data_IF_787284251264
#
_entry.id   IF_787284251264
#
_cell.length_a   1.000
_cell.length_b   1.000
_cell.length_c   1.000
_cell.angle_alpha   90.00
_cell.angle_beta   90.00
_cell.angle_gamma   90.00
#
_symmetry.space_group_name_H-M   'P 1'
#
loop_
_entity.id
_entity.type
_entity.pdbx_description
1 polymer ?
#
# COMPACT_ATOMS: atom_id res chain seq x y z
N UNK A 1 -33.14 13.34 -0.45
CA UNK A 1 -33.91 11.70 -0.45
C UNK A 1 -33.11 11.10 0.89
N UNK A 2 -33.63 10.62 1.66
CA UNK A 2 -33.52 9.89 2.96
C UNK A 2 -32.34 8.74 2.66
N UNK A 3 -31.23 8.68 3.47
CA UNK A 3 -29.80 7.88 3.53
C UNK A 3 -30.62 6.24 3.06
N UNK A 4 -31.35 5.80 3.56
CA UNK A 4 -31.98 4.58 3.36
C UNK A 4 -32.03 4.29 1.75
N UNK A 5 -33.07 5.12 1.32
CA UNK A 5 -33.05 4.92 -0.25
C UNK A 5 -31.67 4.64 -1.40
N UNK A 6 -30.88 5.90 -0.48
CA UNK A 6 -29.76 5.72 -1.38
C UNK A 6 -29.07 4.39 -1.33
N UNK A 7 -28.84 3.81 0.06
CA UNK A 7 -27.90 2.60 0.60
C UNK A 7 -28.61 1.36 -0.15
N UNK A 8 -30.12 1.43 -0.46
CA UNK A 8 -31.13 -0.02 -0.94
C UNK A 8 -30.91 -0.02 -3.19
N UNK A 9 -30.08 1.06 -3.16
CA UNK A 9 -29.84 1.29 -4.61
C UNK A 9 -31.16 1.66 -5.06
N UNK A 10 -32.65 2.76 -4.78
CA UNK A 10 -33.51 2.46 -5.17
C UNK A 10 -33.74 2.72 -6.18
N UNK A 11 -33.47 3.20 -7.14
CA UNK A 11 -33.53 3.92 -8.42
C UNK A 11 -33.16 2.52 -9.12
N UNK A 12 -32.50 1.69 -9.62
CA UNK A 12 -31.81 0.34 -10.03
C UNK A 12 -32.90 -0.72 -9.52
N UNK A 13 -33.91 -0.40 -8.72
CA UNK A 13 -34.56 -1.85 -8.26
C UNK A 13 -35.73 -1.79 -9.44
N UNK A 14 -36.25 -3.15 -9.66
CA UNK A 14 -37.75 -3.23 -10.32
C UNK A 14 -38.64 -2.19 -9.76
N UNK A 15 -40.00 -2.03 -10.31
CA UNK A 15 -41.04 -1.53 -9.56
C UNK A 15 -41.40 -1.98 -8.73
N UNK A 16 -41.47 -3.24 -8.45
CA UNK A 16 -42.29 -4.46 -7.51
C UNK A 16 -41.04 -3.99 -6.41
N UNK A 17 -39.89 -3.99 -6.16
CA UNK A 17 -39.06 -3.96 -5.35
C UNK A 17 -39.18 -2.27 -4.66
N UNK A 18 -38.89 -1.15 -5.56
CA UNK A 18 -39.14 0.16 -5.60
C UNK A 18 -40.94 0.26 -4.32
N UNK A 19 -41.78 -0.22 -4.77
CA UNK A 19 -42.91 -0.60 -3.94
C UNK A 19 -42.74 -0.91 -2.39
N UNK A 20 -41.98 -2.18 -2.36
CA UNK A 20 -41.62 -3.10 -1.19
C UNK A 20 -40.44 -2.01 -0.48
N UNK A 21 -39.50 -1.06 -1.07
CA UNK A 21 -38.98 -0.78 -0.45
C UNK A 21 -39.65 0.94 0.04
N UNK A 22 -40.43 1.38 -0.39
CA UNK A 22 -41.02 2.62 0.25
C UNK A 22 -41.96 2.36 0.97
N UNK A 23 -42.64 1.50 0.94
CA UNK A 23 -43.71 0.73 1.72
C UNK A 23 -42.92 0.16 2.80
N UNK A 24 -41.98 -0.11 3.34
CA UNK A 24 -41.19 -0.75 4.45
C UNK A 24 -40.41 1.01 5.03
N UNK A 25 -39.90 1.62 4.08
CA UNK A 25 -39.45 3.02 4.75
C UNK A 25 -40.43 4.08 5.30
N UNK A 26 -41.65 4.02 5.02
CA UNK A 26 -42.71 4.99 5.74
C UNK A 26 -43.46 4.27 6.48
N UNK A 27 -43.45 2.99 6.55
CA UNK A 27 -44.43 1.98 7.90
C UNK A 27 -43.63 1.52 8.81
N UNK A 28 -42.26 0.86 8.85
CA UNK A 28 -41.31 0.33 9.46
C UNK A 28 -40.10 0.95 9.48
N UNK A 29 -39.35 1.74 8.83
CA UNK A 29 -38.12 2.68 9.68
C UNK A 29 -38.54 4.17 9.56
N UNK A 30 -39.56 4.81 9.00
CA UNK A 30 -39.76 6.50 9.27
C UNK A 30 -40.90 6.30 10.68
N UNK A 31 -41.91 5.48 9.91
CA UNK A 31 -42.93 5.39 10.96
C UNK A 31 -43.91 6.27 10.76
N UNK A 32 -44.06 6.88 9.93
CA UNK A 32 -44.79 7.82 9.59
C UNK A 32 -46.45 6.62 9.50
N UNK A 33 -46.11 6.22 8.54
CA UNK A 33 -47.78 5.65 8.80
C UNK A 33 -48.16 4.20 8.92
N UNK A 34 -49.39 3.47 9.07
CA UNK A 34 -49.22 2.26 9.46
C UNK A 34 -49.59 1.07 8.54
N UNK A 35 -49.84 2.15 7.40
CA UNK A 35 -50.51 1.18 6.21
C UNK A 35 -50.22 2.53 4.42
N UNK A 36 -50.35 2.24 3.62
CA UNK A 36 -50.31 2.81 2.41
C UNK A 36 -51.43 2.48 1.28
N UNK A 37 -51.70 3.36 0.41
CA UNK A 37 -52.96 3.15 -0.29
C UNK A 37 -51.91 3.05 -1.92
N UNK A 38 -52.49 2.72 -2.65
CA UNK A 38 -52.11 2.27 -3.68
C UNK A 38 -51.98 3.90 -4.63
N UNK A 39 -53.11 5.12 -4.25
CA UNK A 39 -52.51 6.40 -4.56
C UNK A 39 -51.42 6.83 -3.89
N UNK A 40 -51.66 6.95 -2.97
CA UNK A 40 -50.10 7.74 -2.07
C UNK A 40 -49.01 7.04 -2.44
N UNK A 41 -48.49 5.42 -2.68
CA UNK A 41 -47.61 4.84 -3.30
C UNK A 41 -47.22 5.37 -4.68
N UNK A 42 -47.65 6.09 -5.16
CA UNK A 42 -47.72 5.90 -6.96
C UNK A 42 -47.21 7.76 -6.34
N UNK A 43 -48.26 8.61 -5.82
CA UNK A 43 -47.77 10.10 -5.78
C UNK A 43 -46.23 10.14 -4.91
N UNK A 44 -45.87 9.27 -3.84
CA UNK A 44 -44.68 9.37 -3.67
C UNK A 44 -43.03 8.58 -4.44
N UNK A 45 -43.92 7.78 -5.38
CA UNK A 45 -42.96 7.50 -6.09
C UNK A 45 -42.28 8.50 -7.24
N UNK A 46 -43.70 8.90 -8.08
CA UNK A 46 -43.76 10.27 -8.87
C UNK A 46 -42.80 11.57 -8.45
N UNK A 47 -43.15 12.06 -6.68
CA UNK A 47 -42.31 12.87 -6.15
C UNK A 47 -40.54 12.39 -6.16
N UNK A 48 -40.29 10.93 -6.47
CA UNK A 48 -38.95 10.62 -7.14
C UNK A 48 -38.93 10.60 -8.47
N UNK A 49 -39.37 11.54 -9.33
CA UNK A 49 -39.36 11.25 -10.84
C UNK A 49 -39.46 9.90 -11.65
N UNK A 50 -40.37 9.10 -10.88
CA UNK A 50 -40.56 7.64 -11.82
C UNK A 50 -42.21 7.76 -11.61
N UNK A 51 -42.26 8.19 -13.38
CA UNK A 51 -43.89 7.97 -14.01
C UNK A 51 -44.35 6.46 -13.24
N UNK A 52 -45.16 6.18 -12.03
CA UNK A 52 -45.58 4.89 -11.87
C UNK A 52 -47.48 5.41 -11.93
N UNK A 53 -48.13 4.65 -12.60
CA UNK A 53 -49.52 4.70 -12.22
C UNK A 53 -50.36 4.08 -10.86
N UNK A 54 -51.42 4.79 -10.11
CA UNK A 54 -52.03 4.26 -9.16
C UNK A 54 -52.29 3.00 -9.17
N UNK A 55 -53.05 2.79 -10.53
CA UNK A 55 -53.45 1.18 -11.35
C UNK A 55 -52.06 0.69 -11.12
N UNK A 56 -51.17 0.66 -11.91
CA UNK A 56 -50.51 -0.30 -11.78
C UNK A 56 -49.81 -0.85 -10.49
N UNK A 57 -49.73 0.29 -9.99
CA UNK A 57 -49.54 0.17 -7.69
C UNK A 57 -50.13 -0.99 -7.84
N UNK A 58 -51.44 -0.75 -8.06
CA UNK A 58 -52.57 -1.57 -7.18
C UNK A 58 -52.92 -3.03 -7.43
N UNK A 59 -52.21 -2.98 -8.69
CA UNK A 59 -51.95 -4.46 -9.55
C UNK A 59 -50.62 -5.02 -8.73
N UNK A 60 -49.73 -4.87 -8.43
CA UNK A 60 -48.92 -5.15 -7.67
C UNK A 60 -48.75 -5.68 -6.48
N UNK A 61 -49.40 -4.53 -5.80
CA UNK A 61 -50.15 -5.02 -3.73
C UNK A 61 -51.16 -6.48 -4.25
N UNK A 62 -52.15 -6.45 -5.51
CA UNK A 62 -52.86 -7.28 -5.19
C UNK A 62 -52.39 -8.55 -5.92
N UNK A 63 -51.36 -8.42 -6.78
CA UNK A 63 -50.87 -9.96 -7.20
C UNK A 63 -49.71 -10.52 -6.01
N UNK A 64 -49.16 -9.66 -5.22
CA UNK A 64 -48.05 -10.12 -4.48
C UNK A 64 -48.57 -9.85 -3.23
N UNK A 65 -49.08 -11.09 -2.73
CA UNK A 65 -49.67 -11.20 -1.42
C UNK A 65 -48.77 -11.89 -0.49
N UNK A 66 -47.34 -12.41 -0.84
CA UNK A 66 -45.95 -12.74 -0.27
C UNK A 66 -45.73 -11.73 0.66
N UNK A 67 -45.63 -10.49 -0.37
CA UNK A 67 -45.09 -9.07 0.77
C UNK A 67 -45.93 -8.25 1.14
N UNK A 68 -47.07 -8.01 0.73
CA UNK A 68 -48.33 -7.40 1.06
C UNK A 68 -49.25 -7.86 1.21
N UNK A 69 -50.80 -7.58 2.34
CA UNK A 69 -51.36 -8.23 3.39
C UNK A 69 -52.52 -6.70 3.14
N UNK A 70 -53.36 -6.36 2.73
CA UNK A 70 -54.88 -5.56 3.17
C UNK A 70 -54.60 -5.61 4.30
N UNK A 71 -54.55 -3.65 4.69
CA UNK A 71 -54.82 -3.67 6.37
C UNK A 71 -56.03 -3.80 6.41
N UNK A 72 -56.41 -4.09 7.31
CA UNK A 72 -57.82 -3.44 8.70
C UNK A 72 -57.53 -2.45 9.22
N UNK A 73 -56.56 -1.44 8.84
CA UNK A 73 -56.38 -0.37 10.25
C UNK A 73 -57.34 0.39 9.52
N UNK A 74 -58.27 1.48 10.25
CA UNK A 74 -59.21 2.20 9.89
C UNK A 74 -58.06 3.77 9.81
N UNK A 75 -57.15 3.99 9.39
CA UNK A 75 -56.32 5.19 9.54
C UNK A 75 -56.69 5.63 8.09
N UNK A 76 -57.85 6.81 7.95
CA UNK A 76 -58.38 7.86 6.98
C UNK A 76 -57.83 8.69 6.71
N UNK A 77 -56.30 8.67 7.48
CA UNK A 77 -55.90 9.90 7.24
C UNK A 77 -55.25 10.16 4.94
N UNK A 78 -55.78 10.92 4.35
CA UNK A 78 -55.89 10.77 3.10
C UNK A 78 -56.33 9.93 2.20
N UNK A 79 -57.02 8.89 2.93
CA UNK A 79 -58.14 7.82 2.24
C UNK A 79 -59.09 8.31 1.46
N UNK A 80 -59.05 8.04 -0.05
CA UNK A 80 -60.44 8.33 -0.51
C UNK A 80 -61.49 7.01 -0.33
N UNK A 81 -62.65 7.41 -0.23
CA UNK A 81 -63.60 6.53 -0.43
C UNK A 81 -63.76 5.29 -1.14
N UNK A 82 -63.46 4.13 -1.01
CA UNK A 82 -63.52 2.71 -1.33
C UNK A 82 -61.89 2.04 -1.89
N UNK A 83 -60.96 3.65 -1.40
CA UNK A 83 -59.77 2.88 -1.36
C UNK A 83 -58.95 1.95 -0.64
N UNK A 84 -58.09 0.76 -0.99
CA UNK A 84 -57.76 -0.43 -0.06
C UNK A 84 -56.62 -0.08 0.29
N UNK A 85 -55.85 -0.25 1.65
CA UNK A 85 -54.92 -0.06 2.05
C UNK A 85 -53.63 -1.45 2.23
N UNK A 86 -52.49 -1.08 1.98
CA UNK A 86 -51.85 -2.26 1.78
C UNK A 86 -50.89 -1.80 2.92
N UNK A 87 -49.90 -2.70 4.03
CA UNK A 87 -49.05 -3.04 4.43
C UNK A 87 -48.21 -4.10 4.13
N UNK A 88 -47.11 -4.26 4.73
CA UNK A 88 -46.00 -5.39 4.72
C UNK A 88 -46.45 -6.40 5.60
N UNK A 89 -46.47 -7.86 4.93
CA UNK A 89 -46.76 -9.14 5.66
C UNK A 89 -45.26 -9.21 6.60
N UNK A 90 -45.21 -9.60 7.79
CA UNK A 90 -44.61 -9.69 9.22
C UNK A 90 -42.97 -10.63 8.63
N UNK A 91 -43.42 -11.28 7.36
CA UNK A 91 -42.00 -12.39 7.05
C UNK A 91 -41.28 -11.02 5.79
N UNK A 92 -41.85 -10.63 5.06
CA UNK A 92 -41.70 -9.60 4.02
C UNK A 92 -40.99 -8.59 5.23
N UNK A 93 -41.05 -8.00 6.25
CA UNK A 93 -41.20 -6.89 7.32
C UNK A 93 -39.47 -7.68 7.21
N UNK A 94 -39.20 -8.49 8.41
CA UNK A 94 -38.45 -9.18 9.25
C UNK A 94 -36.99 -9.75 8.12
N UNK A 95 -37.56 -9.96 6.46
CA UNK A 95 -36.73 -9.93 5.76
C UNK A 95 -35.98 -8.59 5.37
N UNK A 96 -36.57 -7.30 4.99
CA UNK A 96 -36.05 -6.31 4.60
C UNK A 96 -35.18 -6.14 5.73
N UNK A 97 -35.46 -5.81 7.30
CA UNK A 97 -35.14 -5.96 8.48
C UNK A 97 -33.36 -6.36 8.22
N UNK A 98 -33.41 -7.48 8.21
CA UNK A 98 -32.06 -8.10 8.15
C UNK A 98 -31.45 -7.86 7.04
N UNK A 99 -31.84 -7.31 5.75
CA UNK A 99 -31.04 -7.34 4.78
C UNK A 99 -30.45 -5.79 4.94
N UNK A 100 -30.86 -5.00 6.00
CA UNK A 100 -31.02 -3.55 5.60
C UNK A 100 -29.74 -3.48 6.78
N UNK A 101 -29.85 -4.35 7.93
CA UNK A 101 -29.27 -4.54 9.48
C UNK A 101 -27.95 -5.10 8.77
N UNK A 102 -27.72 -5.82 8.31
CA UNK A 102 -26.62 -6.73 7.47
C UNK A 102 -25.73 -5.74 6.64
N UNK A 103 -26.65 -4.78 5.65
CA UNK A 103 -25.49 -3.76 5.23
C UNK A 103 -25.34 -2.75 5.50
N UNK A 104 -26.00 -2.02 6.93
CA UNK A 104 -25.57 -1.47 8.13
C UNK A 104 -24.25 -1.69 9.02
N UNK A 105 -24.37 -3.00 9.69
CA UNK A 105 -23.24 -3.45 9.77
C UNK A 105 -21.95 -3.53 9.18
N UNK A 106 -22.21 -3.94 7.92
CA UNK A 106 -20.52 -3.89 7.14
C UNK A 106 -20.51 -2.40 6.56
N UNK A 107 -20.86 -1.47 6.62
CA UNK A 107 -20.77 -0.34 6.72
C UNK A 107 -19.84 0.53 7.81
N UNK A 108 -20.68 0.25 9.04
CA UNK A 108 -20.35 0.69 10.06
C UNK A 108 -19.32 -0.06 10.15
N UNK A 109 -18.92 -1.44 10.30
CA UNK A 109 -17.63 -2.26 10.46
C UNK A 109 -16.05 -1.13 9.80
N UNK A 110 -16.24 -0.70 8.67
CA UNK A 110 -15.05 -0.05 7.90
C UNK A 110 -14.73 1.47 8.92
N UNK A 111 -15.83 2.15 9.19
CA UNK A 111 -15.58 3.61 9.60
C UNK A 111 -15.57 3.19 11.04
N UNK A 112 -15.51 2.62 11.77
CA UNK A 112 -15.19 2.65 13.18
C UNK A 112 -13.50 2.73 13.40
N UNK A 113 -13.70 3.74 14.22
CA UNK A 113 -12.50 4.33 14.43
C UNK A 113 -11.30 3.21 15.28
N UNK A 114 -12.14 1.89 15.91
CA UNK A 114 -11.54 1.37 16.49
C UNK A 114 -10.35 -0.06 15.30
N UNK A 115 -10.96 0.03 14.19
CA UNK A 115 -10.53 -0.47 13.17
C UNK A 115 -9.40 0.30 12.22
N UNK A 116 -9.91 1.67 11.65
CA UNK A 116 -9.35 2.35 11.15
C UNK A 116 -7.83 2.79 11.84
N UNK A 117 -7.67 2.79 12.94
CA UNK A 117 -6.64 3.35 13.27
C UNK A 117 -5.46 2.44 13.22
N UNK A 118 -5.65 0.86 13.71
CA UNK A 118 -4.64 -0.40 13.28
C UNK A 118 -4.57 -0.57 11.60
N UNK A 119 -5.32 -0.30 10.93
CA UNK A 119 -5.32 -0.29 9.40
C UNK A 119 -4.23 0.72 9.31
N UNK A 120 -4.24 2.02 9.93
CA UNK A 120 -3.29 3.14 9.19
C UNK A 120 -2.10 3.12 9.74
N UNK A 121 -1.83 2.53 10.98
CA UNK A 121 -0.75 2.19 11.35
C UNK A 121 -0.42 1.24 10.52
N UNK A 122 -0.75 -0.48 9.88
CA UNK A 122 0.23 -1.27 9.14
C UNK A 122 0.32 -0.74 7.89
N UNK A 123 -0.96 0.49 7.34
CA UNK A 123 -0.19 1.23 6.24
C UNK A 123 0.89 2.16 6.02
N UNK A 124 1.10 2.53 7.24
CA UNK A 124 2.31 3.15 7.46
C UNK A 124 3.61 2.47 7.50
N UNK A 125 2.98 1.01 8.54
CA UNK A 125 4.68 -0.08 8.58
C UNK A 125 4.61 -0.28 7.60
N UNK A 126 3.85 -0.39 6.73
CA UNK A 126 4.22 -1.70 5.81
C UNK A 126 4.76 -0.22 4.48
N UNK A 127 4.51 0.89 4.64
CA UNK A 127 5.10 2.37 3.51
C UNK A 127 6.47 2.28 4.04
N UNK A 128 6.54 2.58 5.34
CA UNK A 128 8.07 2.36 5.66
C UNK A 128 9.07 1.37 5.18
N UNK A 129 8.68 0.05 5.46
CA UNK A 129 9.20 -1.30 5.61
C UNK A 129 9.56 -1.52 3.74
N UNK A 130 8.59 -0.76 2.66
CA UNK A 130 9.22 -1.04 1.33
C UNK A 130 9.94 0.36 1.13
N UNK A 131 9.91 1.46 1.66
CA UNK A 131 11.08 2.20 1.52
C UNK A 131 12.12 1.82 2.18
N UNK A 132 12.28 1.38 2.95
CA UNK A 132 14.10 0.42 3.89
C UNK A 132 14.20 -0.54 2.68
N UNK A 133 13.18 -1.65 2.20
CA UNK A 133 14.33 -2.26 1.18
C UNK A 133 14.32 -1.86 0.36
N UNK A 134 13.99 -0.65 -0.41
CA UNK A 134 14.32 -0.19 -1.64
C UNK A 134 15.39 0.63 -1.36
N UNK A 135 15.89 1.19 -0.45
CA UNK A 135 16.84 1.97 -0.03
C UNK A 135 18.27 0.87 -0.06
N UNK A 136 17.75 -0.25 0.67
CA UNK A 136 18.79 -1.53 0.50
C UNK A 136 19.01 -1.84 -0.84
N UNK A 137 18.05 -2.16 -1.41
CA UNK A 137 18.77 -2.52 -2.83
C UNK A 137 19.29 -1.67 -3.94
N UNK A 138 18.87 -0.16 -3.90
CA UNK A 138 19.71 0.68 -4.23
C UNK A 138 21.01 1.30 -3.55
N UNK A 139 21.68 1.18 -2.22
CA UNK A 139 22.59 0.92 -1.93
C UNK A 139 23.36 -0.45 -2.55
N UNK A 140 22.83 -1.14 -2.54
CA UNK A 140 23.32 -2.31 -3.10
C UNK A 140 23.97 -2.53 -4.67
N UNK A 141 22.63 -1.79 -5.41
CA UNK A 141 23.09 -1.24 -6.78
C UNK A 141 24.28 -0.35 -6.80
N UNK A 142 24.57 0.80 -6.39
CA UNK A 142 25.30 1.57 -6.20
C UNK A 142 26.49 1.34 -5.55
N UNK A 143 26.39 0.48 -4.62
CA UNK A 143 27.83 -0.57 -4.60
C UNK A 143 28.23 -0.94 -5.91
N UNK A 144 27.39 -2.21 -6.44
CA UNK A 144 28.03 -2.82 -6.99
C UNK A 144 28.20 -2.25 -8.77
N UNK A 145 27.85 -1.17 -8.27
CA UNK A 145 28.13 -0.58 -10.07
C UNK A 145 29.12 0.88 -9.84
N UNK A 146 30.05 0.74 -9.10
CA UNK A 146 31.04 1.58 -8.69
C UNK A 146 32.41 1.38 -9.38
N UNK A 147 32.04 2.45 -10.60
CA UNK A 147 33.53 2.44 -11.65
C UNK A 147 34.44 2.57 -10.89
N UNK A 148 35.39 1.74 -11.55
CA UNK A 148 37.31 1.57 -11.08
C UNK A 148 37.53 3.31 -10.37
N UNK A 149 37.51 4.67 -11.31
CA UNK A 149 37.77 5.58 -10.85
C UNK A 149 37.18 6.25 -9.59
N UNK A 150 36.02 5.97 -9.28
CA UNK A 150 35.40 6.17 -8.41
C UNK A 150 35.42 5.72 -7.25
N UNK A 151 36.03 4.47 -7.11
CA UNK A 151 36.25 2.91 -6.55
C UNK A 151 37.87 4.02 -5.72
N UNK A 152 38.79 4.22 -6.59
CA UNK A 152 39.80 4.45 -6.10
C UNK A 152 39.75 6.24 -5.67
N UNK A 153 39.06 6.79 -5.82
CA UNK A 153 38.93 8.27 -5.60
C UNK A 153 38.84 7.79 -3.74
N UNK A 154 37.54 6.60 -3.58
CA UNK A 154 37.06 7.36 -2.45
C UNK A 154 37.88 6.00 -1.32
N UNK A 155 38.55 5.05 -1.77
CA UNK A 155 39.44 4.76 -0.72
C UNK A 155 40.77 5.41 -0.61
N UNK A 156 40.77 6.13 -1.37
CA UNK A 156 42.79 7.47 -1.32
C UNK A 156 43.64 6.51 -1.80
N UNK A 157 43.02 5.37 -2.61
CA UNK A 157 44.24 4.58 -3.01
C UNK A 157 45.45 5.01 -3.81
N UNK A 158 45.81 6.73 -4.09
CA UNK A 158 46.84 6.92 -5.09
C UNK A 158 47.44 7.53 -3.59
N UNK A 159 47.27 7.77 -2.56
CA UNK A 159 47.93 8.01 -1.34
C UNK A 159 48.04 7.40 -0.29
N UNK A 160 47.37 6.00 -0.68
CA UNK A 160 47.90 4.51 -0.11
C UNK A 160 49.35 4.04 0.11
N UNK A 161 49.67 3.05 1.20
CA UNK A 161 50.84 2.60 1.40
C UNK A 161 51.08 0.93 0.31
N UNK A 162 52.13 1.00 -0.40
CA UNK A 162 52.44 0.00 -1.64
C UNK A 162 50.98 -1.60 -0.90
N UNK A 163 51.21 -1.49 0.04
CA UNK A 163 50.88 -3.17 1.03
C UNK A 163 49.07 -2.83 0.98
N UNK A 164 48.59 -1.71 1.15
CA UNK A 164 47.50 -1.10 0.78
C UNK A 164 46.92 -1.04 -0.64
N UNK A 165 47.62 -0.89 -1.34
CA UNK A 165 47.18 -0.92 -2.32
C UNK A 165 47.03 -1.76 -3.21
N UNK A 166 47.77 -2.85 -2.39
CA UNK A 166 47.87 -4.36 -3.14
C UNK A 166 46.41 -4.91 -2.60
N UNK A 167 46.11 -4.69 -1.43
CA UNK A 167 45.05 -4.98 -0.41
C UNK A 167 43.38 -4.15 -1.36
N UNK A 168 43.46 -3.68 -1.82
CA UNK A 168 42.40 -2.87 -2.68
C UNK A 168 42.44 -3.38 -3.72
N UNK A 169 43.25 -3.64 -4.82
CA UNK A 169 43.34 -4.45 -5.75
C UNK A 169 42.67 -5.78 -5.61
N UNK A 170 42.74 -6.52 -4.74
CA UNK A 170 42.81 -7.68 -3.92
C UNK A 170 41.15 -7.62 -3.88
N UNK A 171 40.89 -7.03 -3.38
CA UNK A 171 39.07 -6.45 -2.66
C UNK A 171 38.58 -5.94 -3.92
N UNK A 172 38.83 -5.38 -4.64
CA UNK A 172 37.93 -4.60 -6.12
C UNK A 172 37.60 -5.87 -6.69
N UNK A 173 38.84 -6.45 -7.08
CA UNK A 173 38.83 -7.78 -7.99
C UNK A 173 37.88 -8.97 -7.54
N UNK A 174 38.20 -9.69 -5.91
CA UNK A 174 37.05 -10.50 -5.56
C UNK A 174 35.85 -10.55 -5.20
N UNK A 175 35.84 -9.18 -4.56
CA UNK A 175 34.60 -9.06 -3.51
C UNK A 175 34.06 -8.23 -3.92
N UNK A 176 34.45 -7.23 -4.89
CA UNK A 176 33.71 -5.94 -5.57
C UNK A 176 33.21 -5.84 -7.25
N UNK A 177 34.08 -6.65 -7.77
CA UNK A 177 33.29 -7.10 -9.45
C UNK A 177 33.44 -8.76 -9.34
N UNK A 178 33.84 -9.18 -8.11
CA UNK A 178 33.83 -10.98 -8.08
C UNK A 178 34.56 -11.60 -9.55
N UNK A 179 35.26 -11.32 -10.26
CA UNK A 179 35.97 -11.49 -11.19
C UNK A 179 36.93 -12.97 -11.07
N UNK A 180 37.34 -12.95 -9.79
CA UNK A 180 38.09 -14.05 -9.27
C UNK A 180 38.03 -14.06 -7.83
N UNK A 181 37.86 -15.31 -8.02
CA UNK A 181 37.94 -16.18 -6.22
C UNK A 181 38.84 -15.73 -5.05
N UNK A 182 40.30 -15.34 -5.85
CA UNK A 182 42.11 -15.49 -5.05
C UNK A 182 42.61 -14.65 -6.26
N UNK A 183 43.50 -14.42 -6.08
CA UNK A 183 44.74 -13.52 -6.27
C UNK A 183 46.30 -13.95 -5.95
N UNK A 184 47.42 -14.40 -6.62
CA UNK A 184 48.62 -14.49 -6.47
C UNK A 184 49.19 -13.12 -6.18
N UNK A 185 50.38 -12.74 -5.17
CA UNK A 185 50.71 -11.53 -5.33
C UNK A 185 51.50 -11.03 -6.60
N UNK A 186 51.85 -11.99 -8.08
CA UNK A 186 52.39 -11.81 -9.54
C UNK A 186 51.35 -10.95 -9.65
N UNK A 187 50.53 -11.54 -9.71
CA UNK A 187 49.05 -10.94 -10.73
C UNK A 187 48.40 -9.55 -10.16
N UNK A 188 48.93 -9.48 -8.87
CA UNK A 188 48.63 -8.27 -8.04
C UNK A 188 49.25 -7.20 -8.47
N UNK A 189 50.47 -7.24 -8.12
CA UNK A 189 52.26 -6.94 -8.99
C UNK A 189 51.45 -5.69 -10.41
N UNK A 190 51.38 -7.22 -11.13
CA UNK A 190 51.22 -6.69 -12.62
C UNK A 190 49.69 -6.19 -13.42
N UNK A 191 49.30 -5.90 -11.79
CA UNK A 191 47.32 -5.27 -11.83
C UNK A 191 47.81 -3.81 -11.67
N UNK A 192 48.67 -3.46 -9.92
CA UNK A 192 48.90 -2.14 -9.71
C UNK A 192 50.08 -1.07 -10.97
N UNK A 193 50.51 -1.95 -11.75
CA UNK A 193 50.90 -1.33 -13.00
C UNK A 193 50.73 -1.26 -13.90
N UNK A 194 49.42 -1.99 -14.56
CA UNK A 194 48.46 -1.76 -15.58
C UNK A 194 47.54 -0.39 -15.39
N UNK A 195 47.14 -0.30 -13.94
CA UNK A 195 46.34 0.59 -13.65
C UNK A 195 46.89 2.18 -13.05
N UNK A 196 47.96 1.86 -13.62
CA UNK A 196 48.91 3.27 -13.01
C UNK A 196 49.31 3.58 -11.67
N UNK A 197 48.57 2.23 -10.69
CA UNK A 197 48.99 2.75 -8.64
C UNK A 197 50.52 2.43 -8.44
N UNK A 198 51.33 2.63 -9.33
CA UNK A 198 52.68 2.23 -8.72
C UNK A 198 53.02 0.83 -8.87
N UNK A 199 54.70 0.47 -8.89
CA UNK A 199 55.40 -0.48 -9.08
C UNK A 199 55.57 -1.39 -7.57
N UNK A 200 54.83 -2.45 -7.04
CA UNK A 200 54.66 -3.02 -6.26
C UNK A 200 55.50 -4.52 -6.38
N UNK A 201 56.61 -4.82 -5.46
CA UNK A 201 57.43 -6.36 -5.80
C UNK A 201 56.11 -6.98 -5.25
N UNK A 202 56.15 -8.18 -6.15
CA UNK A 202 55.23 -9.38 -5.46
C UNK A 202 55.48 -9.95 -4.28
N UNK A 203 57.16 -9.90 -4.04
CA UNK A 203 57.86 -10.68 -2.46
C UNK A 203 57.27 -9.76 -1.59
N UNK A 204 56.92 -8.38 -1.50
CA UNK A 204 57.02 -7.58 -0.48
C UNK A 204 54.79 -7.26 -0.34
N UNK A 205 54.31 -7.88 -1.41
CA UNK A 205 52.34 -8.14 -1.07
C UNK A 205 53.16 -9.60 -0.35
N UNK A 206 53.69 -10.79 -1.21
CA UNK A 206 53.62 -11.96 -0.06
C UNK A 206 54.01 -12.29 1.44
N UNK A 207 54.92 -11.08 1.72
CA UNK A 207 55.24 -10.65 2.83
C UNK A 207 54.54 -10.34 3.94
N UNK A 208 53.91 -9.11 3.08
CA UNK A 208 52.99 -8.30 3.80
C UNK A 208 51.32 -9.33 4.25
N UNK A 209 50.99 -9.97 3.13
CA UNK A 209 49.55 -10.55 3.01
C UNK A 209 49.84 -11.72 3.97
N UNK A 210 50.81 -12.46 3.95
CA UNK A 210 51.24 -13.49 5.10
C UNK A 210 51.39 -13.13 6.98
N UNK A 211 51.57 -11.83 7.06
CA UNK A 211 51.44 -11.46 8.32
C UNK A 211 50.16 -10.68 8.18
N UNK A 212 48.95 -10.23 7.53
CA UNK A 212 47.71 -9.56 7.48
C UNK A 212 46.90 -10.19 8.31
N UNK A 213 46.33 -10.48 9.09
CA UNK A 213 44.90 -11.12 10.16
C UNK A 213 43.90 -10.66 9.08
N UNK A 214 43.82 -10.21 8.28
CA UNK A 214 42.33 -9.60 7.14
C UNK A 214 42.76 -10.27 5.60
N UNK A 215 43.41 -10.84 5.59
CA UNK A 215 44.06 -11.78 4.52
C UNK A 215 44.58 -13.34 4.89
N UNK A 216 43.57 -14.06 4.17
CA UNK A 216 44.36 -15.09 4.29
C UNK A 216 44.23 -16.57 2.85
N UNK A 217 45.48 -17.21 3.07
CA UNK A 217 45.66 -18.11 1.76
C UNK A 217 45.12 -19.36 2.18
N UNK A 218 43.90 -20.01 1.05
CA UNK A 218 43.32 -21.07 1.06
C UNK A 218 44.51 -21.91 0.50
N UNK A 219 43.47 -22.93 1.37
CA UNK A 219 44.38 -24.43 1.40
C UNK A 219 44.25 -25.02 0.42
N UNK A 220 43.71 -24.64 -0.83
CA UNK A 220 43.23 -25.45 -2.16
C UNK A 220 44.06 -24.72 -2.97
N UNK A 221 44.72 -23.93 -2.74
CA UNK A 221 45.39 -22.73 -3.68
C UNK A 221 46.79 -21.93 -3.36
N UNK A 222 47.81 -23.04 -2.49
CA UNK A 222 49.16 -22.33 -1.78
C UNK A 222 49.37 -21.32 -3.15
N UNK A 223 50.14 -20.19 -2.15
CA UNK A 223 50.39 -18.88 -3.27
C UNK A 223 49.56 -17.84 -3.59
N UNK A 224 48.22 -18.43 -3.66
CA UNK A 224 46.93 -17.22 -3.55
C UNK A 224 46.52 -16.69 -2.34
N UNK A 225 45.91 -15.10 -2.30
CA UNK A 225 45.23 -15.13 -1.72
C UNK A 225 44.00 -14.06 -1.37
N UNK A 226 43.06 -14.40 -0.27
CA UNK A 226 41.68 -13.75 -0.35
C UNK A 226 41.39 -12.65 0.95
N UNK A 227 40.66 -11.87 0.90
CA UNK A 227 40.40 -11.17 1.69
C UNK A 227 40.00 -12.34 2.95
N UNK A 228 39.53 -11.82 4.24
CA UNK A 228 38.82 -12.66 5.37
C UNK A 228 37.42 -11.56 5.90
N UNK A 229 36.40 -12.25 6.30
CA UNK A 229 35.25 -11.24 6.47
C UNK A 229 35.21 -9.67 7.01
N UNK A 230 36.52 -9.93 8.34
CA UNK A 230 37.22 -8.88 8.65
C UNK A 230 38.01 -7.53 7.77
N UNK A 231 38.58 -8.38 6.71
CA UNK A 231 39.22 -7.64 6.20
C UNK A 231 38.58 -7.12 4.27
N UNK A 232 37.43 -7.15 4.49
CA UNK A 232 36.17 -6.86 3.45
C UNK A 232 35.65 -5.75 4.25
N UNK A 233 35.29 -6.31 5.88
CA UNK A 233 34.44 -5.20 6.34
C UNK A 233 35.47 -3.61 6.40
N UNK A 234 36.95 -4.14 6.67
CA UNK A 234 37.43 -2.98 6.56
C UNK A 234 37.68 -1.70 5.17
N UNK A 235 37.55 -2.66 4.22
CA UNK A 235 37.67 -1.85 2.84
C UNK A 235 36.00 -1.22 2.72
N UNK A 236 35.00 -1.48 3.32
CA UNK A 236 33.50 -1.40 3.25
C UNK A 236 33.74 -0.55 3.80
N UNK A 237 34.20 -0.03 5.12
CA UNK A 237 34.05 1.33 5.82
C UNK A 237 34.92 2.27 5.09
N UNK A 238 35.85 1.94 4.58
CA UNK A 238 36.58 3.39 3.99
C UNK A 238 35.92 3.70 2.34
N UNK A 239 35.43 2.43 2.03
CA UNK A 239 34.51 3.10 0.80
C UNK A 239 33.02 3.39 1.29
N UNK A 240 33.11 3.78 2.55
CA UNK A 240 31.42 4.76 3.22
C UNK A 240 30.13 3.53 2.87
N UNK A 241 30.48 2.39 2.66
CA UNK A 241 29.47 1.68 2.61
C UNK A 241 29.00 0.83 3.83
N UNK A 242 29.15 0.92 4.80
CA UNK A 242 28.94 0.42 6.14
C UNK A 242 28.90 1.81 6.59
N UNK A 243 27.56 2.06 6.92
CA UNK A 243 27.25 3.36 8.42
C UNK A 243 27.86 3.31 9.21
N UNK A 244 28.49 3.79 9.80
CA UNK A 244 29.57 4.03 10.71
C UNK A 244 28.72 3.22 12.11
N UNK A 245 29.63 2.64 12.81
CA UNK A 245 28.40 1.89 13.78
C UNK A 245 29.05 2.97 14.80
N UNK A 246 30.29 3.66 14.81
CA UNK A 246 31.35 4.11 16.02
C UNK A 246 30.12 5.90 15.84
N UNK A 247 29.70 6.09 14.76
CA UNK A 247 28.30 7.59 14.89
C UNK A 247 27.48 6.63 15.18
N UNK A 248 26.76 6.72 16.54
CA UNK A 248 25.68 6.64 16.80
C UNK A 248 24.64 7.30 16.61
N UNK A 249 24.40 8.28 15.56
CA UNK A 249 24.17 9.31 14.83
C UNK A 249 23.80 9.18 13.45
N UNK A 250 24.62 8.26 12.81
CA UNK A 250 24.01 7.47 11.35
C UNK A 250 22.81 6.64 11.42
N UNK A 251 21.43 7.50 11.13
CA UNK A 251 20.38 7.16 10.56
C UNK A 251 19.01 7.87 10.93
N UNK A 252 19.29 9.06 11.93
CA UNK A 252 18.22 9.83 11.95
C UNK A 252 18.31 11.58 11.26
N UNK A 253 19.63 11.92 11.39
CA UNK A 253 19.67 13.21 10.98
C UNK A 253 19.80 13.25 8.88
N UNK A 254 20.42 12.19 8.55
CA UNK A 254 20.57 11.84 7.38
C UNK A 254 19.22 11.16 6.64
N UNK A 255 18.38 10.43 7.56
CA UNK A 255 17.47 9.52 6.81
C UNK A 255 16.49 11.30 6.57
N UNK A 256 16.60 11.77 7.89
CA UNK A 256 15.37 12.89 7.63
C UNK A 256 15.54 14.09 6.15
N UNK A 257 17.09 14.70 6.50
CA UNK A 257 17.42 15.45 5.29
C UNK A 257 17.12 14.76 3.81
N UNK A 258 17.52 13.21 3.85
CA UNK A 258 16.76 12.66 2.68
C UNK A 258 15.78 12.40 2.40
N UNK A 259 14.65 11.98 3.37
CA UNK A 259 13.67 11.80 3.24
C UNK A 259 12.44 13.30 3.30
N UNK A 260 13.19 14.52 3.61
CA UNK A 260 12.81 16.01 3.26
C UNK A 260 12.99 16.41 2.21
N UNK A 261 13.72 15.64 1.21
CA UNK A 261 14.03 16.01 -0.04
C UNK A 261 13.12 15.07 -0.68
N UNK A 262 12.52 13.64 -0.70
CA UNK A 262 12.07 13.29 -0.71
C UNK A 262 10.41 13.11 -0.80
N UNK A 263 10.35 13.50 -0.06
CA UNK A 263 8.94 13.45 0.98
C UNK A 263 9.06 15.28 0.09
N UNK A 264 9.52 15.77 -0.32
CA UNK A 264 9.38 17.07 -1.64
C UNK A 264 9.17 16.60 -2.74
N UNK A 265 9.39 15.42 -3.17
CA UNK A 265 9.39 14.63 -4.45
C UNK A 265 8.01 13.90 -3.79
N UNK A 266 7.63 13.46 -3.59
CA UNK A 266 6.60 12.59 -2.81
C UNK A 266 5.01 13.49 -2.48
N UNK A 267 5.37 14.53 -1.83
CA UNK A 267 4.93 15.75 -1.84
C UNK A 267 3.82 15.72 -3.36
N UNK A 268 4.04 15.75 -4.34
CA UNK A 268 3.61 15.65 -5.53
C UNK A 268 2.41 14.44 -5.64
N UNK A 269 3.09 13.27 -5.72
CA UNK A 269 2.45 11.93 -5.24
C UNK A 269 1.49 12.12 -4.40
N UNK A 270 1.52 12.22 -3.28
CA UNK A 270 0.76 12.07 -2.05
C UNK A 270 -0.65 13.43 -2.65
N UNK A 271 0.05 14.74 -2.89
CA UNK A 271 -0.94 15.40 -3.55
C UNK A 271 -1.70 14.74 -4.42
N UNK A 272 -1.38 13.87 -5.28
CA UNK A 272 -2.06 13.11 -6.73
C UNK A 272 -2.83 12.18 -6.58
N UNK A 273 -2.23 11.21 -5.65
CA UNK A 273 -3.26 10.16 -4.73
C UNK A 273 -4.42 10.84 -4.04
N UNK A 274 -4.25 11.94 -3.22
CA UNK A 274 -5.26 12.60 -2.07
C UNK A 274 -6.48 13.32 -3.30
N UNK A 275 -6.11 13.67 -4.13
CA UNK A 275 -6.51 14.81 -5.20
C UNK A 275 -7.65 13.35 -5.87
N UNK A 276 -6.54 12.15 -6.21
CA UNK A 276 -7.54 11.09 -7.15
C UNK A 276 -8.23 10.43 -6.16
N UNK A 277 -8.02 10.33 -4.85
CA UNK A 277 -8.90 10.46 -3.96
C UNK A 277 -10.35 11.01 -3.96
N UNK A 278 -10.01 12.10 -3.86
CA UNK A 278 -11.41 13.33 -4.02
C UNK A 278 -11.70 13.71 -4.98
N UNK A 279 -11.34 13.34 -6.25
CA UNK A 279 -12.07 13.24 -7.27
C UNK A 279 -12.55 11.68 -7.19
N UNK A 280 -12.24 10.75 -7.05
CA UNK A 280 -13.29 9.25 -7.15
C UNK A 280 -14.56 9.53 -6.03
N UNK A 281 -14.39 10.18 -5.09
CA UNK A 281 -15.07 10.44 -3.79
C UNK A 281 -15.95 11.47 -4.10
N UNK A 282 -15.56 12.42 -5.24
CA UNK A 282 -16.74 13.40 -5.71
C UNK A 282 -17.50 12.51 -6.88
N UNK A 283 -16.94 11.99 -7.81
CA UNK A 283 -17.62 11.61 -8.69
C UNK A 283 -18.19 10.07 -8.15
N UNK A 284 -18.23 10.07 -7.10
CA UNK A 284 -18.70 9.09 -6.32
C UNK A 284 -19.84 9.46 -5.57
N UNK A 285 -19.57 10.99 -4.84
CA UNK A 285 -21.14 11.41 -4.72
C UNK A 285 -21.85 12.32 -5.58
N UNK A 286 -21.53 11.89 -7.12
CA UNK A 286 -22.46 12.56 -8.12
C UNK A 286 -23.05 11.63 -8.36
N UNK A 287 -22.55 10.08 -8.04
CA UNK A 287 -23.51 8.73 -8.89
C UNK A 287 -24.40 8.29 -7.66
N UNK A 288 -24.41 9.11 -6.33
CA UNK A 288 -25.51 8.80 -4.86
C UNK A 288 -26.63 9.95 -4.88
#
# INVERSE_FOLDING_TARGET
>A
MPNYFKMVGFYNLHPKEQILHLVFFETVVAELRKDMTARIIADRLNDQKQIIGANEVQGILEIDQYHFQESAVNDQRDRRQGEKAYHLTDIAKQKLIRAVNVRFVKLRFWFTPKFMIPFLLAMAFISVSIGLLSYHFAIIRYVSDLSWPAYRARTQMDCAPPEEKAKFVLYFITEHIKYRHDMTPQVISERLLDIGAGKVMPKVIEAHFKNNPAIFEPSLRSGAYHLTTAGVDDVKEKLGLNPSKKEGVFALKWFLEYEVYRATLMIPSLIGEALFIWAAALAYSKLV
#
